data_IF_817788472601
#
_entry.id   IF_817788472601
#
_cell.length_a   1.000
_cell.length_b   1.000
_cell.length_c   1.000
_cell.angle_alpha   90.00
_cell.angle_beta   90.00
_cell.angle_gamma   90.00
#
_symmetry.space_group_name_H-M   'P 1'
#
loop_
_entity.id
_entity.type
_entity.pdbx_description
1 polymer ?
#
# COMPACT_ATOMS: atom_id res chain seq x y z
N UNK A 1 -34.84 -54.92 20.88
CA UNK A 1 -34.07 -54.16 20.61
C UNK A 1 -34.61 -52.82 20.69
N UNK A 2 -33.62 -52.34 21.85
CA UNK A 2 -34.30 -50.84 22.01
C UNK A 2 -33.11 -50.13 21.41
N UNK A 3 -34.24 -49.16 20.43
CA UNK A 3 -33.60 -48.19 19.50
C UNK A 3 -33.09 -46.73 20.62
N UNK A 4 -31.74 -46.54 20.25
CA UNK A 4 -31.03 -45.52 21.61
C UNK A 4 -31.66 -43.93 20.74
N UNK A 5 -32.23 -43.20 21.63
CA UNK A 5 -32.91 -41.95 21.44
C UNK A 5 -31.86 -40.90 21.34
N UNK A 6 -30.70 -41.28 21.19
CA UNK A 6 -29.74 -40.22 21.43
C UNK A 6 -28.61 -40.16 20.73
N UNK A 7 -29.44 -40.67 19.05
CA UNK A 7 -28.07 -40.05 17.88
C UNK A 7 -28.29 -39.00 17.27
N UNK A 8 -27.95 -37.88 18.37
CA UNK A 8 -27.90 -36.54 18.11
C UNK A 8 -27.09 -36.53 17.29
N UNK A 9 -26.35 -36.68 16.11
CA UNK A 9 -25.07 -36.55 15.26
C UNK A 9 -25.11 -35.55 14.48
N UNK A 10 -24.86 -34.50 14.84
CA UNK A 10 -24.77 -32.93 14.99
C UNK A 10 -24.29 -31.86 15.24
N UNK A 11 -23.17 -31.65 16.55
CA UNK A 11 -22.95 -30.94 17.00
C UNK A 11 -21.53 -31.13 16.64
N UNK A 12 -20.94 -30.39 16.20
CA UNK A 12 -19.26 -29.90 16.34
C UNK A 12 -18.82 -29.47 16.93
N UNK A 13 -18.32 -29.70 18.37
CA UNK A 13 -17.59 -29.25 19.38
C UNK A 13 -16.93 -28.24 19.15
N UNK A 14 -16.35 -27.37 18.04
CA UNK A 14 -15.05 -26.81 17.85
C UNK A 14 -16.10 -25.15 17.37
N UNK A 15 -17.19 -25.28 17.15
CA UNK A 15 -17.99 -23.97 16.82
C UNK A 15 -17.44 -23.11 15.70
N UNK A 16 -16.57 -24.08 14.58
CA UNK A 16 -16.02 -23.29 13.34
C UNK A 16 -17.41 -23.30 12.36
N UNK A 17 -17.89 -22.22 12.73
CA UNK A 17 -19.29 -21.77 11.59
C UNK A 17 -18.91 -22.16 9.96
N UNK A 18 -19.49 -23.03 8.90
CA UNK A 18 -18.92 -23.10 7.79
C UNK A 18 -18.62 -21.95 7.32
N UNK A 19 -17.58 -21.61 6.48
CA UNK A 19 -17.32 -20.39 5.55
C UNK A 19 -17.95 -20.60 4.07
N UNK A 20 -19.22 -20.75 4.46
CA UNK A 20 -20.16 -20.50 3.01
C UNK A 20 -20.00 -18.78 3.11
N UNK A 21 -20.47 -18.43 2.07
CA UNK A 21 -20.38 -17.65 1.03
C UNK A 21 -20.56 -16.12 1.46
N UNK A 22 -19.72 -15.58 2.77
CA UNK A 22 -20.21 -14.01 2.98
C UNK A 22 -20.33 -13.02 2.24
N UNK A 23 -21.98 -13.10 1.55
CA UNK A 23 -22.35 -11.50 1.18
C UNK A 23 -22.01 -10.57 1.44
N UNK A 24 -20.99 -9.70 0.52
CA UNK A 24 -19.92 -8.87 0.93
C UNK A 24 -21.13 -7.64 1.43
N UNK A 25 -21.11 -7.53 3.01
CA UNK A 25 -22.22 -6.50 3.50
C UNK A 25 -22.18 -5.41 2.69
N UNK A 26 -23.08 -4.65 1.87
CA UNK A 26 -23.03 -3.23 1.59
C UNK A 26 -22.85 -2.32 2.43
N UNK A 27 -21.64 -0.98 2.09
CA UNK A 27 -21.97 0.22 2.53
C UNK A 27 -23.15 1.10 3.15
N UNK A 28 -23.14 1.02 4.08
CA UNK A 28 -24.73 1.45 4.66
C UNK A 28 -24.68 3.43 3.94
N UNK A 29 -25.66 3.86 3.79
CA UNK A 29 -25.94 5.12 3.52
C UNK A 29 -25.51 6.11 4.75
N UNK A 30 -25.82 5.90 5.16
CA UNK A 30 -25.16 6.79 6.88
C UNK A 30 -24.03 6.49 7.23
N UNK A 31 -22.73 5.51 7.25
CA UNK A 31 -21.19 5.07 6.70
C UNK A 31 -20.87 6.12 5.71
N UNK A 32 -21.88 6.16 4.53
CA UNK A 32 -20.95 6.84 3.41
C UNK A 32 -21.01 8.47 3.70
N UNK A 33 -21.79 9.02 4.42
CA UNK A 33 -22.18 10.11 4.88
C UNK A 33 -21.35 10.48 6.13
N UNK A 34 -20.90 9.85 7.12
CA UNK A 34 -19.86 9.77 7.84
C UNK A 34 -18.76 9.89 7.53
N UNK A 35 -18.43 8.60 5.98
CA UNK A 35 -17.27 9.14 5.58
C UNK A 35 -16.55 10.51 4.83
N UNK A 36 -17.32 10.90 3.95
CA UNK A 36 -17.94 11.98 3.77
C UNK A 36 -17.28 13.16 4.86
N UNK A 37 -18.48 13.28 5.42
CA UNK A 37 -18.11 14.52 6.99
C UNK A 37 -16.73 14.10 7.93
N UNK A 38 -16.46 12.87 7.48
CA UNK A 38 -14.81 12.80 8.50
C UNK A 38 -13.53 13.57 7.56
N UNK A 39 -13.74 13.37 5.86
CA UNK A 39 -12.65 14.06 5.02
C UNK A 39 -12.78 15.56 4.31
N UNK A 40 -14.38 16.06 4.71
CA UNK A 40 -14.77 17.31 3.51
C UNK A 40 -15.20 18.12 4.81
N UNK A 41 -15.84 17.78 6.11
CA UNK A 41 -16.85 18.45 6.74
C UNK A 41 -17.77 18.95 6.09
N UNK A 42 -18.06 20.21 6.00
CA UNK A 42 -18.96 20.78 5.45
C UNK A 42 -19.07 21.41 4.05
N UNK A 43 -17.85 20.62 3.25
CA UNK A 43 -17.62 20.98 1.74
C UNK A 43 -18.26 20.10 1.06
N UNK A 44 -19.27 20.47 -0.14
CA UNK A 44 -19.80 20.58 -0.74
C UNK A 44 -19.04 19.50 -1.97
N UNK A 45 -17.83 19.40 -2.44
CA UNK A 45 -16.96 19.32 -3.09
C UNK A 45 -15.25 18.90 -1.98
N UNK A 46 -15.03 17.97 -2.62
CA UNK A 46 -13.51 17.85 -2.24
C UNK A 46 -12.81 17.07 -3.46
N UNK A 47 -11.77 16.33 -3.02
CA UNK A 47 -10.86 15.73 -4.15
C UNK A 47 -10.46 14.46 -3.65
N UNK A 48 -10.42 13.75 -4.75
CA UNK A 48 -10.04 12.32 -4.83
C UNK A 48 -9.07 12.19 -3.70
N UNK A 49 -9.34 10.88 -2.76
CA UNK A 49 -8.13 10.62 -1.77
C UNK A 49 -6.90 9.62 -2.69
N UNK A 50 -7.33 9.27 -3.99
CA UNK A 50 -6.44 8.21 -4.77
C UNK A 50 -5.59 9.05 -5.35
N UNK A 51 -6.25 9.51 -6.37
CA UNK A 51 -5.26 10.45 -7.41
C UNK A 51 -5.23 12.22 -7.25
N UNK A 52 -5.96 12.39 -6.20
CA UNK A 52 -6.15 13.91 -5.62
C UNK A 52 -5.77 15.21 -6.66
N UNK A 53 -6.48 14.40 -8.16
CA UNK A 53 -6.66 15.75 -9.61
C UNK A 53 -7.95 15.87 -9.48
N UNK A 54 -8.70 15.27 -9.80
CA UNK A 54 -10.32 15.09 -9.74
C UNK A 54 -10.93 15.19 -8.49
N UNK A 55 -12.13 16.39 -8.78
CA UNK A 55 -12.58 16.99 -7.72
C UNK A 55 -13.92 15.63 -7.87
N UNK A 56 -14.56 15.30 -6.49
CA UNK A 56 -15.60 14.71 -6.22
C UNK A 56 -16.51 15.85 -5.61
N UNK A 57 -18.07 15.24 -5.75
CA UNK A 57 -18.86 15.88 -5.08
C UNK A 57 -19.95 15.28 -4.03
N UNK A 58 -20.18 15.55 -2.81
CA UNK A 58 -20.99 14.43 -2.11
C UNK A 58 -22.36 14.10 -2.46
N UNK A 59 -23.04 14.53 -3.34
CA UNK A 59 -23.99 13.84 -3.98
C UNK A 59 -23.32 12.71 -5.23
N UNK A 60 -22.02 12.81 -5.76
CA UNK A 60 -21.59 11.85 -6.90
C UNK A 60 -20.06 11.58 -6.07
N UNK A 61 -19.99 10.90 -5.10
CA UNK A 61 -18.67 10.07 -4.90
C UNK A 61 -18.65 8.38 -4.71
N UNK A 62 -17.54 8.03 -4.68
CA UNK A 62 -17.79 5.99 -4.13
C UNK A 62 -16.81 6.26 -3.61
N UNK A 63 -17.11 5.33 -2.24
CA UNK A 63 -16.40 4.82 -0.85
C UNK A 63 -15.16 3.65 -1.51
N UNK A 64 -14.46 3.57 -1.24
CA UNK A 64 -13.34 2.56 -1.42
C UNK A 64 -12.64 2.14 0.20
N UNK A 65 -12.66 0.86 0.10
CA UNK A 65 -11.63 0.10 1.38
C UNK A 65 -10.07 0.20 1.65
N UNK A 66 -9.41 0.98 1.76
CA UNK A 66 -8.04 1.32 2.20
C UNK A 66 -7.19 0.00 2.05
N UNK A 67 -7.64 -1.23 3.24
CA UNK A 67 -7.06 -2.23 3.33
C UNK A 67 -8.58 -3.22 2.66
N UNK A 68 -7.96 -4.23 1.46
CA UNK A 68 -9.43 -4.91 0.70
C UNK A 68 -10.25 -5.42 1.38
N UNK A 69 -11.42 -5.82 1.46
CA UNK A 69 -11.89 -6.43 1.85
C UNK A 69 -11.26 -8.54 1.97
N UNK A 70 -10.86 -8.76 1.00
CA UNK A 70 -10.27 -9.90 0.86
C UNK A 70 -8.93 -9.64 1.98
N UNK A 71 -8.29 -8.74 2.27
CA UNK A 71 -7.28 -8.60 3.34
C UNK A 71 -7.81 -8.91 4.83
N UNK A 72 -9.36 -9.22 5.23
CA UNK A 72 -9.73 -8.42 6.20
C UNK A 72 -10.36 -6.94 6.50
N UNK A 73 -10.13 -6.63 5.49
CA UNK A 73 -10.79 -5.25 5.52
C UNK A 73 -11.97 -4.70 6.35
N UNK A 74 -12.26 -4.66 7.12
CA UNK A 74 -13.54 -3.96 8.18
C UNK A 74 -13.94 -2.90 7.63
N UNK A 75 -15.49 -3.10 7.43
CA UNK A 75 -16.51 -1.42 7.38
C UNK A 75 -16.20 -0.27 8.12
N UNK A 76 -15.28 -0.46 8.50
CA UNK A 76 -15.13 0.86 9.67
C UNK A 76 -14.68 2.04 8.73
N UNK A 77 -14.95 3.42 9.47
CA UNK A 77 -15.00 4.93 9.19
C UNK A 77 -13.25 5.01 8.81
N UNK A 78 -12.22 4.26 9.51
CA UNK A 78 -10.84 4.50 9.96
C UNK A 78 -10.51 3.97 8.42
N UNK A 79 -11.12 3.09 7.68
CA UNK A 79 -10.81 2.12 6.59
C UNK A 79 -10.94 2.82 5.35
N UNK A 80 -12.50 3.35 5.74
CA UNK A 80 -13.04 3.98 4.20
C UNK A 80 -12.51 5.17 3.49
N UNK A 81 -12.44 5.52 2.37
CA UNK A 81 -12.18 6.69 1.73
C UNK A 81 -12.77 7.36 0.76
N UNK A 82 -12.93 8.33 0.47
CA UNK A 82 -13.73 8.73 -0.71
C UNK A 82 -12.82 8.97 -1.98
N UNK A 83 -13.47 8.67 -2.82
CA UNK A 83 -12.45 8.23 -4.14
C UNK A 83 -13.34 8.46 -5.58
N UNK A 84 -12.93 8.84 -6.83
CA UNK A 84 -13.66 9.05 -7.89
C UNK A 84 -13.89 7.57 -8.15
N UNK A 85 -15.21 7.62 -9.39
CA UNK A 85 -15.48 6.51 -9.75
C UNK A 85 -14.38 5.70 -10.34
N UNK A 86 -13.96 6.21 -11.30
CA UNK A 86 -12.84 5.65 -12.25
C UNK A 86 -12.10 5.35 -11.57
N UNK A 87 -11.59 5.76 -10.19
CA UNK A 87 -10.37 5.49 -9.91
C UNK A 87 -10.74 4.08 -8.48
N UNK A 88 -11.91 4.09 -8.50
CA UNK A 88 -12.69 3.00 -7.93
C UNK A 88 -12.52 1.58 -8.69
N UNK A 89 -12.98 1.87 -10.03
CA UNK A 89 -12.82 1.13 -11.00
C UNK A 89 -11.77 0.60 -11.43
N UNK A 90 -11.15 0.99 -11.64
CA UNK A 90 -9.51 0.85 -12.11
C UNK A 90 -8.74 0.14 -10.71
N UNK A 91 -8.98 0.55 -9.51
CA UNK A 91 -8.52 -0.31 -8.47
C UNK A 91 -8.91 -1.43 -7.74
N UNK A 92 -10.04 -2.07 -8.63
CA UNK A 92 -10.37 -3.36 -8.75
C UNK A 92 -10.24 -3.98 -7.36
N UNK A 93 -9.28 -5.17 -7.04
CA UNK A 93 -9.11 -5.77 -5.73
C UNK A 93 -8.48 -5.42 -4.45
N UNK A 94 -7.80 -4.25 -5.27
CA UNK A 94 -5.77 -3.49 -4.71
C UNK A 94 -6.43 -2.77 -3.18
N UNK A 95 -5.73 -2.75 -2.57
CA UNK A 95 -5.82 -1.75 -1.63
C UNK A 95 -5.57 -0.16 -2.40
N UNK A 96 -6.11 0.80 -1.47
CA UNK A 96 -6.36 1.59 -2.29
C UNK A 96 -4.43 2.59 -2.22
N UNK A 97 -3.87 2.22 -1.04
CA UNK A 97 -2.33 2.96 -1.01
C UNK A 97 -1.87 2.17 -1.96
N UNK A 98 -1.88 0.99 -2.15
CA UNK A 98 -0.98 0.11 -3.25
C UNK A 98 -1.05 0.43 -4.59
N UNK A 99 -2.60 0.53 -5.04
CA UNK A 99 -3.03 1.36 -6.51
C UNK A 99 -2.26 3.19 -6.21
N UNK A 100 -2.35 3.59 -5.58
CA UNK A 100 -2.00 4.95 -5.56
C UNK A 100 -0.24 5.11 -5.87
N UNK A 101 0.46 4.13 -5.43
CA UNK A 101 2.09 4.11 -5.39
C UNK A 101 2.30 3.39 -6.56
N UNK A 102 1.38 2.81 -6.95
CA UNK A 102 1.86 2.04 -8.10
C UNK A 102 1.40 2.92 -9.60
N UNK A 103 0.21 3.70 -9.57
CA UNK A 103 -0.28 4.82 -10.78
C UNK A 103 0.17 5.75 -10.54
N UNK A 104 0.50 6.49 -9.25
CA UNK A 104 0.85 7.90 -8.77
C UNK A 104 1.77 8.43 -8.15
N UNK A 105 2.81 7.32 -7.77
CA UNK A 105 4.15 7.39 -7.18
C UNK A 105 4.95 8.56 -8.48
N UNK A 106 5.59 9.62 -7.68
CA UNK A 106 6.29 10.48 -8.32
C UNK A 106 7.46 9.59 -8.88
N UNK A 107 8.27 9.22 -9.68
CA UNK A 107 9.58 8.79 -10.06
C UNK A 107 10.67 9.37 -8.98
N UNK A 108 10.63 8.30 -8.21
CA UNK A 108 11.62 9.17 -7.22
C UNK A 108 13.12 9.27 -7.81
N UNK A 109 13.82 9.92 -7.34
CA UNK A 109 15.08 10.48 -8.14
C UNK A 109 16.32 9.69 -7.58
N UNK A 110 16.62 8.47 -8.30
CA UNK A 110 17.35 7.55 -7.93
C UNK A 110 18.41 8.02 -7.97
N UNK A 111 19.42 8.09 -6.00
CA UNK A 111 20.48 9.20 -6.00
C UNK A 111 21.55 7.90 -6.74
N UNK A 112 22.44 8.74 -7.90
CA UNK A 112 22.84 8.20 -8.14
C UNK A 112 24.47 8.19 -7.46
N UNK A 113 24.84 6.52 -7.54
CA UNK A 113 25.99 6.27 -6.50
C UNK A 113 27.11 7.49 -6.77
N UNK A 114 27.32 8.14 -5.99
CA UNK A 114 28.66 9.52 -6.50
C UNK A 114 29.97 8.57 -6.60
N UNK A 115 30.46 8.94 -7.92
CA UNK A 115 31.54 7.77 -8.19
C UNK A 115 32.48 8.23 -7.19
N UNK A 116 33.33 7.85 -6.68
CA UNK A 116 34.74 8.31 -5.48
C UNK A 116 35.34 8.91 -6.62
N UNK A 117 35.88 9.80 -6.79
CA UNK A 117 37.29 10.44 -7.35
C UNK A 117 38.27 9.70 -7.13
N UNK A 118 38.97 8.94 -7.79
CA UNK A 118 40.32 7.68 -7.78
C UNK A 118 41.39 9.29 -7.19
N UNK A 119 41.73 9.64 -5.82
CA UNK A 119 42.85 10.28 -5.75
C UNK A 119 43.66 9.62 -7.08
N UNK A 120 44.47 10.81 -7.69
CA UNK A 120 45.62 10.42 -8.31
C UNK A 120 46.73 10.69 -7.82
N UNK A 121 47.89 9.54 -7.14
CA UNK A 121 49.11 9.65 -5.97
C UNK A 121 49.86 11.16 -7.02
N UNK A 122 50.39 11.56 -5.58
CA UNK A 122 51.00 12.94 -6.05
C UNK A 122 52.56 12.50 -6.90
N UNK A 123 52.96 12.96 -7.51
CA UNK A 123 54.42 12.62 -7.81
C UNK A 123 55.16 13.51 -6.58
N UNK A 124 56.05 12.12 -6.25
CA UNK A 124 56.72 12.65 -5.23
C UNK A 124 58.68 12.17 -5.92
N UNK A 125 58.89 13.41 -5.88
CA UNK A 125 60.37 13.60 -6.47
C UNK A 125 61.37 13.50 -5.98
N UNK A 126 61.41 12.42 -4.74
CA UNK A 126 62.28 12.02 -3.10
C UNK A 126 62.30 10.64 -4.02
N UNK A 127 61.25 9.89 -3.87
CA UNK A 127 61.25 8.72 -4.23
C UNK A 127 62.31 7.79 -5.56
N UNK A 128 62.57 9.02 -6.42
CA UNK A 128 63.10 8.34 -7.80
C UNK A 128 64.51 8.26 -7.36
N UNK A 129 65.30 9.12 -6.34
CA UNK A 129 66.87 9.01 -6.11
C UNK A 129 67.42 8.09 -5.35
N UNK A 130 66.47 7.15 -5.12
CA UNK A 130 66.72 6.10 -4.25
C UNK A 130 66.96 4.56 -4.60
N UNK A 131 67.20 5.08 -6.59
CA UNK A 131 67.05 3.62 -7.39
C UNK A 131 68.38 4.13 -7.90
N UNK A 132 68.92 4.91 -8.15
CA UNK A 132 70.14 5.16 -8.89
C UNK A 132 71.35 5.14 -7.99
N UNK A 133 71.77 3.75 -7.27
CA UNK A 133 72.62 3.31 -6.97
C UNK A 133 73.19 2.12 -7.75
N UNK A 134 73.98 2.45 -8.76
CA UNK A 134 74.87 1.32 -9.78
C UNK A 134 76.35 2.09 -9.45
N UNK A 135 77.04 1.25 -9.70
CA UNK A 135 77.43 -0.31 -9.87
C UNK A 135 79.34 -0.23 -9.02
N UNK A 136 79.49 -1.94 -8.77
CA UNK A 136 80.84 -2.20 -8.46
C UNK A 136 80.69 -3.96 -9.53
N UNK A 137 81.94 -3.60 -10.21
CA UNK A 137 82.58 -5.00 -11.14
C UNK A 137 82.79 -5.99 -10.66
N UNK A 138 82.54 -7.33 -11.05
CA UNK A 138 83.63 -8.86 -10.59
C UNK A 138 83.55 -9.15 -11.44
#
# INVERSE_FOLDING_TARGET
MARNPFSMSGYDPLGLQPEGDRKRKPISKSLRDQVWLKYFRNKTQGKCYCCRIRPIHFTYFQVGHNKAVSRGGKNHITNLRPICATCNRDMGTRSIEAYRKETFAKPTKRKIPRKKSRKRRAYNPLEIRMNQRNPIWG
#
